data_IF_712630047112
#
_entry.id   IF_712630047112
#
_cell.length_a   1.000
_cell.length_b   1.000
_cell.length_c   1.000
_cell.angle_alpha   90.00
_cell.angle_beta   90.00
_cell.angle_gamma   90.00
#
_symmetry.space_group_name_H-M   'P 1'
#
loop_
_entity.id
_entity.type
_entity.pdbx_description
1 polymer ?
#
# COMPACT_ATOMS: atom_id res chain seq x y z
N UNK A 1 -39.47 -23.65 -30.98
CA UNK A 1 -39.76 -22.63 -30.92
C UNK A 1 -39.14 -21.57 -30.09
N UNK A 2 -38.05 -20.70 -30.41
CA UNK A 2 -37.38 -19.95 -29.42
C UNK A 2 -37.96 -18.31 -29.31
N UNK A 3 -38.66 -17.91 -28.68
CA UNK A 3 -38.94 -16.65 -28.37
C UNK A 3 -37.64 -15.68 -27.34
N UNK A 4 -37.08 -15.04 -28.87
CA UNK A 4 -36.36 -14.42 -28.26
C UNK A 4 -36.78 -12.89 -27.82
N UNK A 5 -36.85 -12.90 -26.30
CA UNK A 5 -36.76 -11.33 -25.53
C UNK A 5 -35.56 -11.30 -25.05
N UNK A 6 -34.70 -10.46 -25.86
CA UNK A 6 -33.86 -9.51 -25.53
C UNK A 6 -34.32 -8.03 -25.02
N UNK A 7 -34.04 -8.50 -23.14
CA UNK A 7 -34.03 -7.01 -22.76
C UNK A 7 -32.81 -6.53 -22.49
N UNK A 8 -32.58 -5.03 -23.07
CA UNK A 8 -31.27 -4.49 -23.44
C UNK A 8 -30.85 -3.75 -22.80
N UNK A 9 -30.11 -4.57 -21.57
CA UNK A 9 -29.79 -4.05 -19.95
C UNK A 9 -29.08 -5.20 -18.84
N UNK A 10 -29.15 -6.72 -19.34
CA UNK A 10 -29.17 -6.97 -18.40
C UNK A 10 -27.71 -7.37 -18.09
N UNK A 11 -26.50 -7.14 -18.09
CA UNK A 11 -24.97 -7.62 -17.61
C UNK A 11 -24.98 -8.95 -16.98
N UNK A 12 -24.49 -9.98 -18.60
CA UNK A 12 -24.10 -11.34 -18.22
C UNK A 12 -23.34 -11.30 -16.43
N UNK A 13 -23.03 -11.46 -15.46
CA UNK A 13 -22.48 -12.27 -14.23
C UNK A 13 -22.58 -13.92 -14.26
N UNK A 14 -21.13 -13.90 -15.39
CA UNK A 14 -21.51 -15.52 -15.50
C UNK A 14 -20.55 -16.06 -13.85
N UNK A 15 -21.44 -16.91 -13.19
CA UNK A 15 -21.03 -17.82 -12.28
C UNK A 15 -20.96 -19.18 -12.67
N UNK A 16 -19.94 -20.33 -12.61
CA UNK A 16 -19.23 -21.25 -12.89
C UNK A 16 -19.63 -22.29 -11.72
N UNK A 17 -21.02 -22.49 -11.69
CA UNK A 17 -21.74 -23.38 -10.48
C UNK A 17 -20.22 -24.97 -10.82
N UNK A 18 -19.43 -25.04 -9.83
CA UNK A 18 -18.99 -26.01 -9.39
C UNK A 18 -17.99 -26.23 -8.76
N UNK A 19 -16.70 -25.39 -8.31
CA UNK A 19 -15.87 -25.59 -7.77
C UNK A 19 -16.13 -25.24 -6.19
N UNK A 20 -16.33 -26.84 -5.62
CA UNK A 20 -15.93 -26.71 -3.96
C UNK A 20 -14.58 -26.77 -3.58
N UNK A 21 -14.38 -24.58 -3.96
CA UNK A 21 -13.31 -24.35 -2.15
C UNK A 21 -13.79 -24.78 -1.04
N UNK A 22 -12.95 -25.71 -0.45
CA UNK A 22 -13.13 -25.78 0.54
C UNK A 22 -13.00 -24.27 1.85
N UNK A 23 -15.04 -24.21 2.00
CA UNK A 23 -15.10 -22.67 2.82
C UNK A 23 -14.37 -22.74 4.08
N UNK A 24 -12.89 -22.81 4.27
CA UNK A 24 -12.53 -22.20 5.84
C UNK A 24 -12.98 -20.61 6.51
N UNK A 25 -14.07 -21.68 7.20
CA UNK A 25 -14.71 -20.30 7.87
C UNK A 25 -13.50 -20.09 8.92
N UNK A 26 -12.61 -18.60 8.48
CA UNK A 26 -12.41 -18.08 9.21
C UNK A 26 -13.30 -17.59 10.51
N UNK A 27 -13.60 -17.86 11.50
CA UNK A 27 -14.29 -17.55 12.57
C UNK A 27 -14.16 -16.16 12.56
N UNK A 28 -14.62 -14.98 12.32
CA UNK A 28 -14.60 -13.74 12.92
C UNK A 28 -14.73 -13.53 14.17
N UNK A 29 -13.78 -13.25 15.25
CA UNK A 29 -14.29 -13.32 16.88
C UNK A 29 -15.42 -12.59 16.77
N UNK A 30 -16.72 -12.28 17.70
CA UNK A 30 -17.57 -11.95 18.08
C UNK A 30 -16.91 -10.93 17.85
N UNK A 31 -17.67 -9.49 17.00
CA UNK A 31 -17.26 -8.14 17.49
C UNK A 31 -17.86 -7.41 18.56
N UNK A 32 -17.00 -7.90 19.42
CA UNK A 32 -17.15 -7.04 21.08
C UNK A 32 -17.25 -5.53 20.57
N UNK A 33 -18.33 -5.06 21.07
CA UNK A 33 -18.63 -3.41 20.89
C UNK A 33 -17.15 -2.68 21.20
N UNK A 34 -16.20 -3.03 22.05
CA UNK A 34 -15.30 -2.70 22.33
C UNK A 34 -13.70 -3.34 21.73
N UNK A 35 -13.21 -3.23 20.76
CA UNK A 35 -11.74 -3.51 20.87
C UNK A 35 -10.64 -2.36 21.37
N UNK A 36 -9.62 -3.02 22.73
CA UNK A 36 -8.59 -2.24 22.15
C UNK A 36 -7.52 -1.52 21.56
N UNK A 37 -7.10 -0.72 21.04
CA UNK A 37 -6.04 -0.54 20.04
C UNK A 37 -5.28 -1.04 19.96
N UNK A 38 -4.35 -2.07 21.16
CA UNK A 38 -3.20 -2.63 21.35
C UNK A 38 -3.47 -4.37 20.74
N UNK A 39 -5.04 -4.79 20.67
CA UNK A 39 -5.12 -6.24 19.90
C UNK A 39 -5.46 -5.75 18.51
N UNK A 40 -5.03 -4.61 18.00
CA UNK A 40 -4.48 -4.68 16.32
C UNK A 40 -2.93 -4.80 16.05
N UNK A 41 -2.26 -4.52 17.01
CA UNK A 41 -0.92 -4.86 16.94
C UNK A 41 -0.53 -5.98 15.92
N UNK A 42 -1.26 -7.46 16.91
CA UNK A 42 -1.06 -8.80 15.98
C UNK A 42 -0.84 -9.11 14.68
N UNK A 43 -2.19 -8.10 13.69
CA UNK A 43 -2.61 -8.09 12.38
C UNK A 43 -1.98 -7.27 11.68
N UNK A 44 -0.73 -8.56 11.34
CA UNK A 44 0.69 -7.83 10.27
C UNK A 44 0.05 -7.64 9.13
N UNK A 45 -0.73 -8.43 8.52
CA UNK A 45 -1.97 -7.47 7.09
C UNK A 45 -2.73 -6.57 7.00
N UNK A 46 -3.22 -6.10 8.41
CA UNK A 46 -3.40 -5.13 8.63
C UNK A 46 -2.43 -3.46 8.17
N UNK A 47 -1.04 -4.40 9.20
CA UNK A 47 -0.34 -3.28 9.01
C UNK A 47 0.45 -2.98 7.78
N UNK A 48 0.58 -3.80 6.46
CA UNK A 48 1.11 -3.88 5.62
C UNK A 48 0.16 -3.29 4.99
N UNK A 49 -1.42 -3.15 5.01
CA UNK A 49 -2.46 -2.77 4.55
C UNK A 49 -2.00 -0.85 5.04
N UNK A 50 -1.74 -0.39 6.18
CA UNK A 50 -1.70 0.72 6.12
C UNK A 50 -0.61 1.14 5.82
N UNK A 51 0.35 0.70 5.54
CA UNK A 51 1.73 1.27 4.92
C UNK A 51 1.60 0.81 3.89
N UNK A 52 1.43 0.09 2.73
CA UNK A 52 0.99 0.35 1.38
C UNK A 52 0.12 1.24 1.13
N UNK A 53 -1.03 2.02 1.84
CA UNK A 53 -1.92 3.04 2.08
C UNK A 53 -0.77 4.40 1.63
N UNK A 54 -0.23 4.24 3.08
CA UNK A 54 0.88 5.29 3.10
C UNK A 54 2.07 5.34 1.72
N UNK A 55 2.34 4.48 1.08
CA UNK A 55 3.07 4.36 0.08
C UNK A 55 2.30 5.20 -0.92
N UNK A 56 1.36 4.48 -1.42
CA UNK A 56 0.44 4.80 -2.90
C UNK A 56 0.55 6.59 -2.19
N UNK A 57 -0.66 6.96 -1.45
CA UNK A 57 -1.40 8.20 -0.94
C UNK A 57 -0.83 8.55 0.64
N UNK A 58 0.99 9.34 0.54
CA UNK A 58 1.47 9.87 1.40
C UNK A 58 0.71 11.09 1.83
N UNK A 59 0.81 11.30 3.04
CA UNK A 59 0.02 12.42 3.39
C UNK A 59 0.73 13.70 3.02
N UNK A 60 2.03 13.72 3.16
CA UNK A 60 2.93 14.47 3.03
C UNK A 60 3.59 13.83 1.50
N UNK A 61 3.26 14.57 0.16
CA UNK A 61 3.72 14.02 -0.55
C UNK A 61 5.25 14.43 -1.06
N UNK A 62 5.37 15.87 -0.41
CA UNK A 62 6.86 16.36 -0.64
C UNK A 62 7.83 16.30 0.57
N UNK A 63 7.38 15.51 1.85
CA UNK A 63 8.31 15.71 2.97
C UNK A 63 8.57 17.26 3.61
N UNK A 64 8.98 17.01 4.75
CA UNK A 64 9.16 18.47 5.79
C UNK A 64 10.50 19.19 5.11
N UNK A 65 10.75 20.22 4.80
CA UNK A 65 11.90 20.43 4.16
C UNK A 65 13.18 20.57 5.21
N UNK A 66 14.42 20.22 5.14
CA UNK A 66 16.01 19.83 5.89
C UNK A 66 16.44 21.19 5.17
N UNK A 67 16.96 22.38 6.29
CA UNK A 67 17.77 23.58 6.20
C UNK A 67 19.23 23.11 6.16
N UNK A 68 19.91 23.45 4.87
CA UNK A 68 21.24 23.16 5.19
C UNK A 68 22.14 24.03 5.86
N UNK A 69 22.72 23.74 7.10
CA UNK A 69 23.14 24.06 8.12
C UNK A 69 24.56 24.98 7.53
N UNK A 70 25.56 25.93 8.42
CA UNK A 70 26.29 26.37 7.93
C UNK A 70 27.27 26.20 7.23
N UNK A 71 28.07 27.27 6.85
CA UNK A 71 29.09 26.61 6.15
C UNK A 71 28.65 25.59 4.58
N UNK A 72 27.33 25.17 4.03
CA UNK A 72 26.85 24.23 3.24
C UNK A 72 27.32 22.77 3.39
N UNK A 73 26.84 22.23 2.51
CA UNK A 73 27.58 20.45 2.69
C UNK A 73 27.40 19.88 1.20
N UNK A 74 27.94 18.71 1.09
CA UNK A 74 28.12 17.97 -0.12
C UNK A 74 26.68 16.98 0.00
N UNK A 75 25.41 16.83 -1.12
CA UNK A 75 24.73 15.86 -1.25
C UNK A 75 24.79 14.90 -2.51
N UNK A 76 24.41 13.75 -2.66
CA UNK A 76 24.71 13.08 -3.79
C UNK A 76 25.72 13.31 -4.32
N UNK A 77 26.65 13.82 -4.12
CA UNK A 77 28.04 13.90 -4.66
C UNK A 77 28.24 15.47 -5.22
N UNK A 78 26.90 16.31 -5.03
CA UNK A 78 26.76 17.88 -4.91
C UNK A 78 27.07 19.06 -3.84
N UNK A 79 27.79 19.81 -4.37
CA UNK A 79 27.81 21.00 -3.56
C UNK A 79 26.48 21.83 -3.56
N UNK A 80 26.00 21.55 -2.00
CA UNK A 80 24.53 22.80 -1.89
C UNK A 80 24.89 24.19 -0.60
N UNK A 81 24.11 25.29 -0.97
CA UNK A 81 24.91 26.23 -0.45
C UNK A 81 24.29 26.04 1.21
N UNK A 82 24.76 26.78 2.38
CA UNK A 82 24.12 27.26 3.37
C UNK A 82 22.62 27.91 3.22
N UNK A 83 21.82 27.30 4.19
CA UNK A 83 20.16 28.12 3.88
C UNK A 83 19.55 27.04 2.96
N UNK A 84 19.90 26.63 1.63
CA UNK A 84 19.00 25.86 1.20
C UNK A 84 18.38 24.64 1.67
N UNK A 85 16.90 24.75 1.31
CA UNK A 85 15.54 24.17 1.40
C UNK A 85 15.62 22.62 0.20
N UNK A 86 16.04 22.02 0.88
CA UNK A 86 15.98 19.92 0.33
C UNK A 86 14.60 19.69 1.25
N UNK A 87 14.25 18.61 0.40
CA UNK A 87 12.88 17.63 0.76
C UNK A 87 13.18 16.30 -0.38
N UNK A 88 12.55 15.33 0.47
CA UNK A 88 13.06 14.31 -0.32
C UNK A 88 11.49 14.40 -0.87
N UNK A 89 11.68 13.68 -2.40
CA UNK A 89 9.92 13.14 -3.24
C UNK A 89 9.94 12.01 -2.90
N UNK A 90 8.97 11.73 -1.58
CA UNK A 90 8.14 10.81 -0.97
C UNK A 90 7.65 10.04 -2.40
N UNK A 91 6.51 10.89 -2.85
CA UNK A 91 5.83 9.79 -4.54
C UNK A 91 6.67 9.81 -5.52
N UNK A 92 8.10 10.64 -5.48
CA UNK A 92 8.73 9.87 -6.62
C UNK A 92 9.52 8.66 -6.48
N UNK A 93 9.79 8.27 -5.42
CA UNK A 93 10.15 7.41 -5.13
C UNK A 93 9.70 5.98 -4.60
N UNK A 94 8.50 5.86 -3.81
CA UNK A 94 7.25 5.37 -3.79
C UNK A 94 6.67 4.43 -5.12
N UNK A 95 6.68 5.64 -6.32
CA UNK A 95 6.63 5.16 -7.45
C UNK A 95 7.06 4.78 -8.50
N UNK A 96 8.08 4.89 -7.99
CA UNK A 96 9.47 4.36 -8.93
C UNK A 96 9.40 3.06 -8.81
N UNK A 97 9.71 2.34 -10.29
CA UNK A 97 9.63 0.96 -10.30
C UNK A 97 10.78 -0.05 -10.37
N UNK A 98 12.08 1.34 -9.57
CA UNK A 98 13.01 0.47 -8.89
C UNK A 98 13.41 0.02 -7.33
N UNK A 99 12.36 0.58 -7.16
CA UNK A 99 12.02 0.60 -4.94
C UNK A 99 10.75 -0.49 -5.24
N UNK A 100 10.18 -0.33 -6.28
CA UNK A 100 8.77 -1.16 -6.14
C UNK A 100 8.09 -1.88 -6.94
N UNK A 101 7.78 -3.01 -7.29
CA UNK A 101 7.45 -4.13 -8.33
C UNK A 101 5.69 -3.46 -8.34
N UNK A 102 5.63 -3.19 -9.76
CA UNK A 102 3.80 -2.61 -9.77
C UNK A 102 3.71 -1.34 -9.14
N UNK A 103 4.48 -0.01 -9.43
CA UNK A 103 4.44 0.53 -8.80
C UNK A 103 2.87 1.30 -8.20
N UNK A 104 2.18 1.56 -9.23
CA UNK A 104 0.78 2.12 -9.44
C UNK A 104 0.11 0.83 -8.37
N UNK A 105 -0.03 -0.16 -8.64
CA UNK A 105 -0.43 -1.25 -8.03
C UNK A 105 -0.66 -1.43 -6.36
N UNK A 106 -1.98 -1.42 -5.83
CA UNK A 106 -1.81 -1.92 -4.53
C UNK A 106 -1.73 -2.69 -4.17
N UNK A 107 -0.50 -2.99 -3.67
CA UNK A 107 0.45 -3.97 -3.55
C UNK A 107 0.93 -4.65 -1.15
N UNK A 108 -0.14 -5.24 -0.52
CA UNK A 108 -0.06 -5.01 1.15
C UNK A 108 1.51 -5.83 1.03
N UNK A 109 1.27 -6.77 0.17
CA UNK A 109 2.50 -8.06 0.10
C UNK A 109 3.91 -7.10 0.11
N UNK A 110 3.90 -5.90 -0.43
CA UNK A 110 5.28 -4.74 -0.32
C UNK A 110 5.81 -4.90 1.31
N UNK A 111 5.26 -5.07 1.82
CA UNK A 111 4.96 -4.69 3.79
C UNK A 111 4.44 -6.11 4.47
N UNK A 112 4.80 -6.99 3.66
CA UNK A 112 4.96 -8.35 4.46
C UNK A 112 6.07 -8.42 5.07
N UNK A 113 5.93 -9.27 6.59
CA UNK A 113 7.00 -9.44 7.75
C UNK A 113 7.98 -10.37 6.84
N UNK A 114 7.55 -11.68 5.86
CA UNK A 114 8.69 -12.30 5.30
C UNK A 114 9.66 -11.47 3.95
N UNK A 115 9.41 -10.42 4.02
CA UNK A 115 10.02 -9.59 3.26
C UNK A 115 11.38 -9.29 3.74
N UNK A 116 10.95 -8.88 5.21
CA UNK A 116 12.48 -8.30 5.54
C UNK A 116 13.32 -8.95 6.62
N UNK A 117 12.74 -10.94 6.23
CA UNK A 117 13.93 -11.64 6.71
C UNK A 117 14.77 -12.03 5.85
N UNK A 118 14.34 -11.58 4.30
CA UNK A 118 15.51 -11.72 3.30
C UNK A 118 16.76 -11.10 2.98
N UNK A 119 16.37 -9.67 3.83
CA UNK A 119 17.53 -8.79 3.83
C UNK A 119 18.41 -8.25 4.50
N UNK A 120 18.33 -8.97 5.39
CA UNK A 120 19.38 -9.37 6.21
C UNK A 120 20.70 -10.69 6.69
#
# INVERSE_FOLDING_TARGET
MFGHHIDPGCIIYGYRKGTKVPARRISMPQLSHEFAVRSLAPLEYLHAVIEETLRIYPPGPRGIPRIVGSGGDYICGDWVPEGTSIYVRHCAVYHDPKNFTLPEDFIPEHFSPNRLSDSQ
#
